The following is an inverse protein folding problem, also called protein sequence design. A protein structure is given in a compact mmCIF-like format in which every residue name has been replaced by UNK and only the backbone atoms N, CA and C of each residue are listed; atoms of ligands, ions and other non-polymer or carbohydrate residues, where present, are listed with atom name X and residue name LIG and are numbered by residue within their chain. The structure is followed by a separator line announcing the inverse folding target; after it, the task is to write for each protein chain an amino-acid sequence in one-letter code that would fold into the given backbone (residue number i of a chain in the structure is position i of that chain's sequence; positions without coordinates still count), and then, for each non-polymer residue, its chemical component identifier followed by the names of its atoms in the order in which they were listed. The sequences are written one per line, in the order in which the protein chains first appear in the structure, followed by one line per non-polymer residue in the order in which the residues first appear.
data_IF_618545197545
#
_entry.id   IF_618545197545
#
_cell.length_a   1.000
_cell.length_b   1.000
_cell.length_c   1.000
_cell.angle_alpha   90.00
_cell.angle_beta   90.00
_cell.angle_gamma   90.00
#
_symmetry.space_group_name_H-M   'P 1'
#
loop_
_entity.id
_entity.type
_entity.pdbx_description
1 polymer ?
#
# COMPACT_ATOMS: atom_id res chain seq x y z
N UNK A 1 24.40 9.16 -20.47
CA UNK A 1 24.92 7.52 -19.92
C UNK A 1 23.69 7.71 -18.58
N UNK A 2 23.05 6.56 -17.84
CA UNK A 2 22.51 6.30 -16.74
C UNK A 2 23.82 5.95 -15.85
N UNK A 3 23.67 7.25 -14.92
CA UNK A 3 24.60 6.74 -13.84
C UNK A 3 24.43 5.55 -12.85
N UNK A 4 23.08 4.42 -13.26
CA UNK A 4 22.97 3.43 -12.18
C UNK A 4 23.66 2.25 -13.23
N UNK A 5 23.88 2.60 -14.55
CA UNK A 5 24.22 1.50 -15.62
C UNK A 5 23.24 0.23 -15.99
N UNK A 6 21.83 1.10 -15.82
CA UNK A 6 20.57 -0.31 -15.97
C UNK A 6 20.07 -0.02 -17.61
N UNK A 7 19.46 -0.46 -18.37
CA UNK A 7 18.81 -0.64 -19.44
C UNK A 7 17.42 0.31 -19.49
N UNK A 8 18.02 1.28 -19.57
CA UNK A 8 16.00 2.53 -19.66
C UNK A 8 15.04 1.51 -20.33
N UNK A 9 15.13 0.90 -21.41
CA UNK A 9 13.99 0.19 -21.97
C UNK A 9 13.25 -0.51 -21.34
N UNK A 10 14.07 -1.28 -19.99
CA UNK A 10 13.78 -2.09 -19.25
C UNK A 10 13.05 -1.40 -17.48
N UNK A 11 13.72 -0.49 -17.41
CA UNK A 11 13.38 0.42 -16.46
C UNK A 11 11.98 1.23 -16.52
N UNK A 12 11.52 1.51 -17.64
CA UNK A 12 10.34 2.32 -18.25
C UNK A 12 9.08 1.18 -17.64
N UNK A 13 9.16 0.57 -17.96
CA UNK A 13 7.43 -0.47 -17.09
C UNK A 13 7.83 -0.26 -15.37
N UNK A 14 8.55 0.06 -14.94
CA UNK A 14 9.03 0.07 -13.53
C UNK A 14 9.05 1.47 -12.77
N UNK A 15 9.20 2.16 -13.71
CA UNK A 15 8.53 3.84 -13.40
C UNK A 15 7.33 3.84 -13.93
N UNK A 16 6.33 3.42 -14.87
CA UNK A 16 5.60 3.35 -14.48
C UNK A 16 4.30 2.73 -13.86
N UNK A 17 4.70 2.02 -12.89
CA UNK A 17 3.91 1.14 -11.96
C UNK A 17 4.67 2.04 -10.97
N UNK A 18 5.39 2.61 -10.99
CA UNK A 18 5.84 3.17 -9.83
C UNK A 18 5.09 4.29 -9.04
N UNK A 19 4.47 5.35 -10.53
CA UNK A 19 4.11 6.28 -10.34
C UNK A 19 2.24 5.58 -10.40
N UNK A 20 1.86 5.02 -10.33
CA UNK A 20 0.50 4.26 -10.24
C UNK A 20 0.43 4.01 -8.67
N UNK A 21 1.57 3.48 -8.13
CA UNK A 21 1.91 3.01 -6.33
C UNK A 21 1.80 4.40 -6.20
N UNK A 22 2.42 5.50 -6.33
CA UNK A 22 2.80 6.82 -5.66
C UNK A 22 1.21 7.75 -5.91
N UNK A 23 0.32 7.40 -7.09
CA UNK A 23 -0.89 7.85 -7.18
C UNK A 23 -1.91 6.91 -6.02
N UNK A 24 -1.69 5.63 -5.88
CA UNK A 24 -2.49 4.83 -4.87
C UNK A 24 -2.31 5.25 -3.56
N UNK A 25 -0.59 5.16 -3.10
CA UNK A 25 -0.47 5.37 -1.57
C UNK A 25 -1.40 6.95 -1.51
N UNK A 26 -0.82 8.03 -2.39
CA UNK A 26 -1.55 9.29 -2.14
C UNK A 26 -3.36 9.25 -1.74
N UNK A 27 -4.17 8.42 -2.26
CA UNK A 27 -5.17 8.18 -2.15
C UNK A 27 -5.73 7.27 -0.91
N UNK A 28 -5.12 6.28 -0.43
CA UNK A 28 -4.69 5.69 0.54
C UNK A 28 -4.13 6.14 1.86
N UNK A 29 -3.63 7.24 1.77
CA UNK A 29 -3.01 8.06 2.81
C UNK A 29 -4.37 8.91 3.07
N UNK A 30 -4.74 9.53 2.12
CA UNK A 30 -6.39 10.49 2.45
C UNK A 30 -7.11 9.72 3.07
N UNK A 31 -7.45 8.62 2.99
CA UNK A 31 -8.82 7.93 3.26
C UNK A 31 -8.27 6.99 4.76
N UNK A 32 -7.16 6.78 4.84
CA UNK A 32 -6.83 6.84 6.17
C UNK A 32 -6.81 7.99 7.18
N UNK A 33 -6.54 9.07 6.31
CA UNK A 33 -6.72 10.49 7.32
C UNK A 33 -8.79 10.58 7.82
N UNK A 34 -9.22 10.13 6.13
CA UNK A 34 -10.70 10.25 6.56
C UNK A 34 -11.12 9.57 7.34
N UNK A 35 -10.56 8.01 7.63
CA UNK A 35 -11.61 7.35 8.05
C UNK A 35 -10.66 7.48 9.92
N UNK A 36 -9.72 8.06 10.40
CA UNK A 36 -9.20 8.60 10.90
C UNK A 36 -9.83 9.48 11.95
N UNK A 37 -10.77 11.16 11.11
CA UNK A 37 -10.89 11.75 11.55
C UNK A 37 -12.57 11.28 12.29
N UNK A 38 -13.23 10.62 11.56
CA UNK A 38 -14.85 10.07 11.43
C UNK A 38 -15.22 8.89 12.02
N UNK A 39 -13.99 7.93 12.53
CA UNK A 39 -14.50 6.75 13.34
C UNK A 39 -15.23 6.98 14.76
N UNK A 40 -16.09 6.38 15.02
CA UNK A 40 -16.82 6.37 15.99
C UNK A 40 -16.99 5.30 16.47
N UNK A 41 -17.64 5.56 17.91
CA UNK A 41 -18.45 3.98 18.27
C UNK A 41 -16.86 3.16 19.46
N UNK A 42 -17.17 1.97 20.21
CA UNK A 42 -16.53 1.41 21.13
C UNK A 42 -15.07 1.28 20.77
N UNK A 43 -14.74 1.03 19.30
CA UNK A 43 -13.88 0.61 18.58
C UNK A 43 -12.69 2.15 18.26
N UNK A 44 -13.35 3.07 18.53
CA UNK A 44 -12.74 4.60 18.91
C UNK A 44 -10.95 4.70 19.12
N UNK A 45 -10.78 4.36 20.07
CA UNK A 45 -9.51 4.90 20.45
C UNK A 45 -8.99 3.74 19.69
N UNK A 46 -9.13 2.26 19.71
CA UNK A 46 -8.16 1.33 18.94
C UNK A 46 -7.74 1.81 17.28
N UNK A 47 -9.09 1.66 16.64
CA UNK A 47 -8.86 1.96 15.45
C UNK A 47 -8.32 3.91 15.21
N UNK A 48 -8.74 4.14 15.73
CA UNK A 48 -8.32 5.60 15.39
C UNK A 48 -6.92 5.84 15.43
N UNK A 49 -5.85 5.53 16.74
CA UNK A 49 -4.40 5.05 16.63
C UNK A 49 -3.95 4.16 15.36
N UNK A 50 -4.94 2.95 15.15
CA UNK A 50 -4.25 2.71 14.14
C UNK A 50 -4.19 2.90 12.72
N UNK A 51 -5.46 3.87 12.52
CA UNK A 51 -5.38 4.67 11.08
C UNK A 51 -4.50 5.83 11.10
N UNK A 52 -3.98 6.62 12.41
CA UNK A 52 -2.68 7.37 12.52
C UNK A 52 -1.37 6.58 11.91
N UNK A 53 -1.25 5.35 12.80
CA UNK A 53 0.30 4.42 12.63
C UNK A 53 0.17 4.25 10.47
N UNK A 54 -1.00 3.62 10.14
CA UNK A 54 -0.66 3.70 8.56
C UNK A 54 -0.83 4.94 8.27
N UNK A 55 -1.27 6.02 8.70
CA UNK A 55 -1.40 7.18 7.52
C UNK A 55 0.29 7.79 7.76
N UNK A 56 0.85 7.64 8.84
CA UNK A 56 2.04 8.13 9.06
C UNK A 56 3.29 7.37 7.85
N UNK A 57 2.96 6.18 8.39
CA UNK A 57 3.83 4.73 7.56
C UNK A 57 3.32 5.25 6.19
N UNK A 58 2.39 5.47 5.37
CA UNK A 58 1.80 5.68 4.04
C UNK A 58 2.74 7.00 3.36
N UNK A 59 2.77 8.05 4.58
CA UNK A 59 3.07 8.96 4.22
C UNK A 59 4.48 9.32 3.91
N UNK A 60 5.40 8.45 4.56
CA UNK A 60 7.14 8.04 4.42
C UNK A 60 7.13 7.48 3.15
N UNK A 61 6.39 6.41 2.46
CA UNK A 61 6.16 5.45 1.39
C UNK A 61 5.66 6.45 0.16
N UNK A 62 5.24 7.24 0.48
CA UNK A 62 4.38 8.32 -0.64
C UNK A 62 6.26 8.91 -1.04
N UNK A 63 7.04 9.47 -0.31
CA UNK A 63 8.12 10.07 -0.47
C UNK A 63 8.93 9.30 -0.89
N UNK A 64 9.65 7.83 -0.44
CA UNK A 64 10.30 7.07 -0.78
C UNK A 64 10.73 6.74 -2.50
N UNK A 65 8.59 5.96 -2.77
CA UNK A 65 8.22 6.18 -4.13
C UNK A 65 8.83 7.36 -4.68
N UNK A 66 8.38 8.29 -4.41
CA UNK A 66 8.64 9.69 -5.54
C UNK A 66 9.84 9.76 -5.85
N UNK A 67 10.78 9.74 -4.76
CA UNK A 67 12.53 9.52 -4.61
C UNK A 67 12.82 8.87 -5.37
N UNK A 68 12.40 7.10 -5.60
CA UNK A 68 12.33 6.60 -6.46
C UNK A 68 12.62 6.49 -7.75
N UNK A 69 11.13 6.95 -8.32
CA UNK A 69 11.15 7.35 -9.72
C UNK A 69 12.45 8.83 -9.84
N UNK A 70 12.38 9.59 -9.15
CA UNK A 70 13.35 10.50 -9.55
C UNK A 70 14.96 9.83 -9.52
N UNK A 71 15.22 8.59 -8.67
CA UNK A 71 16.83 7.87 -8.64
C UNK A 71 16.86 7.49 -10.06
N UNK A 72 16.12 6.57 -10.08
CA UNK A 72 15.46 6.04 -11.85
C UNK A 72 15.97 7.44 -13.05
N UNK A 73 15.73 8.67 -12.89
CA UNK A 73 15.88 9.77 -13.92
C UNK A 73 14.50 10.00 -14.30
N UNK A 74 13.31 10.10 -13.89
CA UNK A 74 11.84 10.00 -13.78
C UNK A 74 11.24 10.92 -13.42
N UNK A 75 10.31 11.71 -13.99
CA UNK A 75 9.56 12.72 -13.27
C UNK A 75 8.71 11.78 -12.27
N UNK A 76 8.40 12.04 -10.91
CA UNK A 76 7.24 11.62 -10.04
C UNK A 76 5.78 12.78 -11.03
N UNK A 77 4.79 11.80 -10.83
CA UNK A 77 3.47 12.23 -10.80
C UNK A 77 3.41 13.14 -9.49
N UNK A 78 2.99 14.52 -9.67
CA UNK A 78 2.46 15.49 -8.32
C UNK A 78 1.83 16.37 -8.24
N UNK A 79 0.37 16.27 -9.09
CA UNK A 79 -0.59 16.40 -9.02
C UNK A 79 -1.97 15.31 -8.81
N UNK A 80 -2.95 16.64 -8.25
CA UNK A 80 -3.95 15.52 -7.42
C UNK A 80 -5.02 15.12 -8.50
N UNK A 81 -5.43 15.29 -10.02
CA UNK A 81 -6.18 15.72 -10.70
C UNK A 81 -5.36 14.12 -11.13
N UNK A 82 -4.42 14.32 -11.33
CA UNK A 82 -3.59 12.74 -11.99
C UNK A 82 -3.51 11.67 -11.51
N UNK A 83 -3.24 11.79 -10.11
CA UNK A 83 -3.48 11.13 -9.08
C UNK A 83 -4.73 9.99 -8.92
N UNK A 84 -5.69 10.74 -9.15
CA UNK A 84 -7.09 10.49 -9.42
C UNK A 84 -7.27 9.82 -10.21
N UNK A 85 -7.01 9.59 -11.73
CA UNK A 85 -7.10 9.65 -12.79
C UNK A 85 -5.68 7.99 -12.84
N UNK A 86 -4.78 8.01 -12.20
CA UNK A 86 -3.78 7.36 -12.53
C UNK A 86 -4.35 5.69 -11.13
N UNK A 87 -4.50 6.24 -10.38
CA UNK A 87 -5.19 5.05 -8.91
C UNK A 87 -6.07 4.29 -9.58
N UNK A 88 -5.64 2.79 -8.74
CA UNK A 88 -6.57 2.02 -8.98
C UNK A 88 -6.89 1.87 -7.67
N UNK A 89 -6.97 2.52 -6.73
CA UNK A 89 -7.89 3.05 -5.26
C UNK A 89 -8.84 3.87 -5.75
N UNK A 90 -9.66 3.63 -5.13
CA UNK A 90 -11.18 4.67 -4.98
C UNK A 90 -11.38 5.60 -3.98
N UNK A 91 -11.92 6.88 -3.97
CA UNK A 91 -12.30 7.82 -2.93
C UNK A 91 -13.45 6.81 -2.65
N UNK A 92 -13.51 6.69 -1.35
CA UNK A 92 -14.84 6.70 -0.51
C UNK A 92 -14.87 7.55 0.34
N UNK A 93 -16.72 7.67 0.92
CA UNK A 93 -17.17 8.78 1.90
C UNK A 93 -16.54 7.67 3.65
N UNK A 94 -15.85 8.37 4.52
CA UNK A 94 -15.88 7.99 5.58
C UNK A 94 -16.90 7.42 7.04
N UNK A 95 -17.99 7.88 5.97
CA UNK A 95 -19.40 8.40 6.81
C UNK A 95 -19.73 6.45 7.07
N UNK A 96 -19.34 5.66 7.61
CA UNK A 96 -18.96 4.34 7.55
C UNK A 96 -18.88 3.50 8.87
N UNK A 97 -19.44 2.45 9.18
CA UNK A 97 -18.54 1.43 10.06
C UNK A 97 -18.01 1.22 10.45
N UNK A 98 -16.92 0.78 11.55
CA UNK A 98 -15.75 0.22 11.84
C UNK A 98 -15.69 -0.95 10.73
N UNK A 99 -16.00 -1.68 10.96
CA UNK A 99 -15.95 -2.96 10.31
C UNK A 99 -15.86 -2.77 8.94
N UNK A 100 -16.85 -2.11 7.66
CA UNK A 100 -16.82 -1.39 6.69
C UNK A 100 -15.71 -0.25 6.54
N UNK A 101 -15.17 0.14 7.50
CA UNK A 101 -13.82 1.20 7.26
C UNK A 101 -12.51 -0.35 7.34
N UNK A 102 -12.88 -0.86 7.98
CA UNK A 102 -11.55 -1.81 7.75
C UNK A 102 -11.83 -3.12 6.73
N UNK A 103 -12.87 -3.67 6.37
CA UNK A 103 -13.02 -4.26 5.17
C UNK A 103 -12.47 -3.60 4.08
N UNK A 104 -12.55 -1.64 3.59
CA UNK A 104 -12.05 -1.41 2.86
C UNK A 104 -10.78 -1.22 2.60
N UNK A 105 -10.16 -0.72 3.69
CA UNK A 105 -8.96 -0.94 3.80
C UNK A 105 -8.32 -2.45 3.70
N UNK A 106 -8.41 -3.34 3.55
CA UNK A 106 -8.24 -4.96 3.27
C UNK A 106 -8.49 -5.31 1.88
N UNK A 107 -9.40 -4.41 1.31
CA UNK A 107 -9.63 -4.62 -0.06
C UNK A 107 -8.72 -3.93 -0.70
N UNK A 108 -8.14 -2.39 -0.29
CA UNK A 108 -7.49 -1.70 -0.69
C UNK A 108 -5.24 -2.14 -0.48
N UNK A 109 -5.27 -2.76 0.36
CA UNK A 109 -4.57 -3.76 0.77
C UNK A 109 -4.31 -4.53 -0.75
N UNK A 110 -5.08 -5.45 -0.89
CA UNK A 110 -4.77 -6.39 -1.80
C UNK A 110 -4.66 -5.88 -3.33
N UNK A 111 -5.07 -4.72 -3.61
CA UNK A 111 -4.94 -4.04 -4.79
C UNK A 111 -3.35 -3.71 -4.69
N UNK A 112 -2.66 -3.21 -3.29
CA UNK A 112 -1.44 -2.53 -3.33
C UNK A 112 -0.35 -3.45 -3.57
N UNK A 113 -1.00 -4.99 -2.62
CA UNK A 113 0.32 -6.06 -2.84
C UNK A 113 -0.10 -6.73 -4.18
N UNK A 114 -1.04 -6.76 -4.76
CA UNK A 114 -1.09 -6.86 -6.41
C UNK A 114 0.12 -6.31 -7.02
N UNK A 115 -0.64 -5.07 -7.04
CA UNK A 115 0.49 -4.02 -7.77
C UNK A 115 2.17 -3.50 -7.64
N UNK A 116 2.58 -4.00 -5.94
CA UNK A 116 3.67 -4.09 -5.34
C UNK A 116 4.47 -5.50 -6.14
N UNK A 117 3.82 -6.28 -6.45
CA UNK A 117 4.05 -7.85 -7.12
C UNK A 117 4.38 -7.80 -8.68
N UNK A 118 3.57 -6.70 -9.18
CA UNK A 118 3.77 -5.84 -10.72
C UNK A 118 5.53 -5.67 -10.54
N UNK A 119 5.57 -4.63 -9.91
CA UNK A 119 6.73 -4.28 -9.82
C UNK A 119 7.59 -5.00 -9.33
N UNK A 120 7.98 -5.78 -8.52
CA UNK A 120 9.09 -6.86 -8.21
C UNK A 120 9.49 -7.40 -9.73
N UNK A 121 8.34 -7.92 -10.31
CA UNK A 121 8.57 -8.58 -11.62
C UNK A 121 9.37 -7.28 -12.71
N UNK A 122 8.64 -6.71 -13.26
CA UNK A 122 9.42 -5.42 -13.90
C UNK A 122 10.48 -5.07 -13.54
N UNK A 123 11.09 -4.98 -12.21
CA UNK A 123 12.44 -4.38 -11.30
C UNK A 123 13.61 -5.94 -11.63
N UNK A 124 12.89 -6.85 -11.44
CA UNK A 124 13.93 -7.97 -11.82
C UNK A 124 14.14 -8.24 -13.16
N UNK A 125 13.34 -7.60 -13.85
CA UNK A 125 13.81 -8.16 -15.52
C UNK A 125 14.82 -6.99 -16.18
N UNK A 126 14.52 -5.95 -14.53
CA UNK A 126 15.38 -4.64 -15.38
C UNK A 126 16.85 -4.79 -14.50
N UNK A 127 17.27 -5.83 -13.96
CA UNK A 127 18.04 -5.73 -12.72
C UNK A 127 17.99 -4.50 -11.15
N UNK A 128 16.59 -3.99 -10.99
CA UNK A 128 16.92 -2.68 -10.28
C UNK A 128 16.46 -3.24 -9.01
N UNK A 129 17.89 -3.88 -8.07
CA UNK A 129 18.01 -4.34 -6.65
C UNK A 129 17.29 -3.11 -6.21
N UNK A 130 17.73 -2.02 -6.32
CA UNK A 130 17.00 -0.81 -5.23
C UNK A 130 15.64 -0.71 -4.84
N UNK A 131 14.68 -0.81 -6.23
CA UNK A 131 13.50 -0.93 -6.25
C UNK A 131 12.60 -2.35 -5.32
N UNK A 132 13.22 -3.61 -5.45
CA UNK A 132 13.26 -4.83 -5.46
C UNK A 132 13.26 -4.92 -3.99
N UNK A 133 14.30 -4.22 -3.17
CA UNK A 133 14.60 -4.08 -1.63
C UNK A 133 13.18 -3.23 -1.21
N UNK A 134 13.26 -2.42 -1.43
CA UNK A 134 12.39 -1.09 -1.23
C UNK A 134 11.06 -1.20 -1.13
N UNK A 135 10.73 -2.16 -2.27
CA UNK A 135 9.15 -2.62 -2.56
C UNK A 135 9.08 -4.16 -2.24
N UNK A 136 10.02 -4.90 -1.81
CA UNK A 136 9.74 -5.80 -1.11
C UNK A 136 9.79 -5.77 0.64
N UNK A 137 10.02 -4.74 1.40
CA UNK A 137 9.81 -4.34 2.54
C UNK A 137 8.36 -3.60 2.82
N UNK A 138 7.82 -3.15 1.33
CA UNK A 138 6.46 -2.57 2.34
C UNK A 138 5.68 -3.90 1.83
N UNK A 139 5.96 -4.79 0.92
CA UNK A 139 4.95 -5.91 0.95
C UNK A 139 4.26 -6.62 2.32
N UNK A 140 5.70 -7.12 2.95
CA UNK A 140 6.37 -7.20 4.58
C UNK A 140 5.41 -6.34 5.19
N UNK A 141 5.53 -5.62 5.06
CA UNK A 141 5.04 -4.44 6.27
C UNK A 141 3.42 -4.08 6.17
N UNK A 142 2.50 -4.57 4.73
CA UNK A 142 1.55 -4.45 4.42
C UNK A 142 0.71 -5.65 4.73
N UNK A 143 1.42 -6.79 4.15
CA UNK A 143 0.88 -7.66 4.49
C UNK A 143 0.67 -8.16 6.14
N UNK A 144 1.72 -7.79 7.24
CA UNK A 144 1.70 -7.78 8.75
C UNK A 144 0.46 -6.93 9.15
N UNK A 145 0.44 -5.91 8.71
CA UNK A 145 -0.73 -4.63 8.22
C UNK A 145 -2.38 -5.49 8.36
N UNK A 146 -2.34 -5.91 7.17
CA UNK A 146 -3.86 -6.94 7.07
C UNK A 146 -3.78 -7.60 7.72
N UNK A 147 -2.88 -8.19 8.18
CA UNK A 147 -3.13 -9.62 9.34
C UNK A 147 -3.76 -9.07 10.25
N UNK A 148 -3.40 -8.08 11.02
CA UNK A 148 -4.19 -7.50 12.38
C UNK A 148 -5.10 -6.77 12.25
N UNK A 149 -5.00 -6.40 11.19
CA UNK A 149 -6.66 -5.59 10.76
C UNK A 149 -8.05 -7.00 10.31
N UNK A 150 -7.19 -8.18 9.50
CA UNK A 150 -8.10 -9.03 9.33
C UNK A 150 -8.77 -10.02 11.00
N UNK A 151 -7.68 -9.70 11.15
CA UNK A 151 -7.57 -10.50 12.55
C UNK A 151 -8.48 -9.84 13.48
N UNK A 152 -9.04 -8.47 13.77
CA UNK A 152 -9.60 -7.33 14.79
C UNK A 152 -11.10 -7.58 13.95
N UNK A 153 -10.82 -8.15 12.96
CA UNK A 153 -12.68 -8.20 12.42
C UNK A 153 -13.15 -9.55 12.37
N UNK A 154 -12.29 -10.28 13.33
CA UNK A 154 -12.50 -12.15 13.31
C UNK A 154 -13.81 -11.57 14.96
N UNK A 155 -14.46 -12.48 14.82
CA UNK A 155 -14.97 -13.23 15.76
C UNK A 155 -14.18 -14.12 16.71
N UNK A 156 -14.26 -14.06 18.84
CA UNK A 156 -13.62 -15.16 19.20
C UNK A 156 -13.15 -16.03 19.08
N UNK A 157 -14.43 -16.73 18.57
CA UNK A 157 -14.95 -18.10 18.13
C UNK A 157 -14.04 -18.30 17.00
N UNK A 158 -13.69 -17.43 16.24
CA UNK A 158 -13.67 -17.86 14.71
C UNK A 158 -11.51 -18.77 14.90
N UNK A 159 -11.86 -19.65 14.14
CA UNK A 159 -10.38 -20.44 14.48
C UNK A 159 -9.51 -20.20 12.71
N UNK A 160 -8.32 -19.94 12.95
CA UNK A 160 -7.84 -20.10 11.90
C UNK A 160 -7.31 -21.61 10.94
N UNK A 161 -6.66 -22.10 10.51
CA UNK A 161 -6.53 -23.29 9.29
C UNK A 161 -5.47 -24.16 10.65
N UNK A 162 -6.38 -25.16 10.94
CA UNK A 162 -5.66 -26.01 12.08
C UNK A 162 -5.24 -27.33 10.97
N UNK A 163 -4.96 -27.26 10.08
CA UNK A 163 -4.74 -28.72 9.09
C UNK A 163 -3.66 -28.82 9.37
N UNK A 164 -2.47 -28.37 10.20
CA UNK A 164 -1.50 -28.68 10.47
C UNK A 164 -0.95 -28.47 11.48
N UNK A 165 -1.89 -28.77 12.65
CA UNK A 165 -2.04 -28.93 14.02
C UNK A 165 -2.89 -30.51 14.86
N UNK A 166 -3.60 -30.34 13.67
CA UNK A 166 -4.30 -31.52 14.18
C UNK A 166 -3.74 -32.97 13.50
N UNK A 167 -2.23 -32.85 13.28
CA UNK A 167 -1.99 -34.28 12.60
C UNK A 167 -0.74 -34.67 13.54
N UNK A 168 -0.83 -34.77 14.72
CA UNK A 168 -0.04 -35.41 16.04
C UNK A 168 -0.81 -35.82 16.91
#
# INVERSE_FOLDING_TARGET
MNYLNMDEKKLLPVVLELNILLADYNLYYQKLRGFHWNILGKNFFDLHIKFEELYNDAKIKIDEIAERILTLQHHPVSQFAEYIKLSDLKEVTPLMKDIEMVTELLGDHKKLLTQMRVILEHAGEAGDEGTIDMVGAYIRELEKSSWMLNAWSKNTSDHLDTSMIRKA
#
